data_IF_008608258314
#
_entry.id   IF_008608258314
#
_cell.length_a   1.000
_cell.length_b   1.000
_cell.length_c   1.000
_cell.angle_alpha   90.00
_cell.angle_beta   90.00
_cell.angle_gamma   90.00
#
_symmetry.space_group_name_H-M   'P 1'
#
loop_
_entity.id
_entity.type
_entity.pdbx_description
1 polymer ?
#
# COMPACT_ATOMS: atom_id res chain seq x y z
N UNK A 1 18.78 99.18 -2.16
CA UNK A 1 18.39 97.81 -1.71
C UNK A 1 18.27 96.50 -2.42
N UNK A 2 19.15 95.65 -2.68
CA UNK A 2 18.89 94.41 -3.19
C UNK A 2 18.16 93.26 -2.77
N UNK A 3 17.06 92.93 -3.16
CA UNK A 3 16.06 92.06 -2.45
C UNK A 3 16.86 90.36 -2.96
N UNK A 4 17.98 89.67 -1.56
CA UNK A 4 18.08 88.39 -2.21
C UNK A 4 17.28 87.78 -2.36
N UNK A 5 16.66 86.83 -3.84
CA UNK A 5 15.56 85.48 -3.78
C UNK A 5 16.38 84.67 -3.30
N UNK A 6 15.92 83.66 -2.34
CA UNK A 6 16.31 82.55 -1.79
C UNK A 6 15.96 81.42 -2.69
N UNK A 7 16.46 80.30 -3.75
CA UNK A 7 15.59 79.22 -4.23
C UNK A 7 16.30 77.79 -3.20
N UNK A 8 15.05 77.36 -3.04
CA UNK A 8 15.13 76.43 -1.92
C UNK A 8 14.51 75.27 -3.11
N UNK A 9 15.69 74.56 -3.48
CA UNK A 9 15.75 73.18 -4.51
C UNK A 9 15.51 71.96 -3.41
N UNK A 10 13.82 71.77 -3.02
CA UNK A 10 13.31 70.35 -2.79
C UNK A 10 13.92 69.33 -4.02
N UNK A 11 14.56 67.99 -2.88
CA UNK A 11 15.10 67.06 -4.08
C UNK A 11 14.01 65.96 -3.86
N UNK A 12 13.13 65.09 -4.45
CA UNK A 12 11.81 64.45 -4.44
C UNK A 12 12.80 63.28 -3.71
N UNK A 13 12.82 62.75 -2.41
CA UNK A 13 12.96 61.52 -2.06
C UNK A 13 12.24 60.24 -2.72
N UNK A 14 12.99 59.88 -3.40
CA UNK A 14 12.59 58.24 -3.80
C UNK A 14 12.42 57.25 -2.89
N UNK A 15 11.45 56.51 -2.27
CA UNK A 15 11.17 55.89 -1.78
C UNK A 15 10.74 54.83 -2.51
N UNK A 16 11.98 53.96 -3.15
CA UNK A 16 11.99 52.61 -3.43
C UNK A 16 11.50 51.64 -2.58
N UNK A 17 9.90 51.42 -2.60
CA UNK A 17 9.17 50.51 -2.33
C UNK A 17 9.29 49.05 -3.22
N UNK A 18 10.47 48.22 -2.04
CA UNK A 18 10.97 47.19 -2.75
C UNK A 18 9.26 46.58 -2.44
N UNK A 19 8.86 45.94 -2.97
CA UNK A 19 7.70 44.70 -3.07
C UNK A 19 8.58 43.79 -3.17
N UNK A 20 8.91 43.10 -1.61
CA UNK A 20 9.07 41.55 -2.24
C UNK A 20 8.16 40.71 -2.60
N UNK A 21 7.30 40.42 -3.65
CA UNK A 21 6.26 39.25 -3.92
C UNK A 21 6.79 38.23 -3.34
N UNK A 22 6.97 38.17 -1.95
CA UNK A 22 7.28 36.54 -1.88
C UNK A 22 5.79 36.08 -1.68
N UNK A 23 4.94 35.39 -2.90
CA UNK A 23 4.48 34.95 -2.68
C UNK A 23 3.94 33.51 -2.17
N UNK A 24 4.19 33.79 -0.51
CA UNK A 24 4.19 32.33 0.38
C UNK A 24 3.34 31.10 -0.43
N UNK A 25 4.13 30.24 -1.11
CA UNK A 25 3.31 28.83 -1.67
C UNK A 25 2.65 28.37 -0.31
N UNK A 26 1.38 28.36 -0.21
CA UNK A 26 -0.06 27.90 0.30
C UNK A 26 -0.11 26.80 -0.12
N UNK A 27 -0.30 25.73 0.36
CA UNK A 27 -0.90 24.47 0.37
C UNK A 27 -1.80 24.07 1.45
N UNK A 28 -3.56 24.21 0.70
CA UNK A 28 -4.48 23.36 1.69
C UNK A 28 -4.06 22.79 2.47
N UNK A 29 -4.76 22.57 3.62
CA UNK A 29 -4.51 22.14 4.85
C UNK A 29 -5.78 20.82 4.05
N UNK A 30 -5.59 19.20 4.75
CA UNK A 30 -7.01 18.37 4.11
C UNK A 30 -7.93 18.45 5.24
N UNK A 31 -9.23 18.28 4.22
CA UNK A 31 -10.11 18.60 5.48
C UNK A 31 -10.36 17.50 6.60
N UNK A 32 -10.68 17.92 7.74
CA UNK A 32 -10.65 17.03 9.18
C UNK A 32 -12.18 16.80 8.98
N UNK A 33 -11.90 15.24 8.97
CA UNK A 33 -13.24 14.22 9.05
C UNK A 33 -13.23 13.19 10.34
N UNK A 34 -14.63 13.05 10.66
CA UNK A 34 -14.52 12.27 11.92
C UNK A 34 -14.39 10.67 11.56
N UNK A 35 -12.91 10.55 10.62
CA UNK A 35 -13.05 9.15 10.10
C UNK A 35 -11.61 8.92 10.67
N UNK A 36 -11.24 9.10 11.89
CA UNK A 36 -10.25 8.90 12.93
C UNK A 36 -8.91 9.49 11.90
N UNK A 37 -8.75 9.94 11.01
CA UNK A 37 -7.46 10.68 10.84
C UNK A 37 -7.42 12.02 10.89
N UNK A 38 -6.40 12.47 11.65
CA UNK A 38 -6.10 13.61 12.17
C UNK A 38 -5.21 14.48 11.25
N UNK A 39 -5.47 15.23 10.69
CA UNK A 39 -5.04 16.79 9.99
C UNK A 39 -4.08 17.53 10.04
N UNK A 40 -3.44 17.82 9.86
CA UNK A 40 -2.47 19.17 10.24
C UNK A 40 -1.91 20.11 8.62
N UNK A 41 -1.24 21.10 8.74
CA UNK A 41 -1.00 21.10 7.37
C UNK A 41 0.71 21.11 7.43
N UNK A 42 1.03 20.92 6.27
CA UNK A 42 2.12 19.88 5.99
C UNK A 42 3.53 21.24 6.14
N UNK A 43 3.59 22.48 6.58
CA UNK A 43 3.95 23.39 7.17
C UNK A 43 4.35 23.28 8.70
N UNK A 44 3.29 22.98 9.10
CA UNK A 44 3.49 22.52 10.48
C UNK A 44 3.59 21.83 10.77
N UNK A 45 3.65 20.69 9.90
CA UNK A 45 4.56 19.10 10.56
C UNK A 45 6.08 19.04 10.02
N UNK A 46 6.62 20.43 9.32
CA UNK A 46 7.74 20.50 9.59
C UNK A 46 8.52 20.20 7.47
N UNK A 47 7.47 20.23 6.98
CA UNK A 47 7.69 19.93 5.49
C UNK A 47 7.82 21.12 4.01
N UNK A 48 8.94 20.97 3.49
CA UNK A 48 9.00 22.08 2.30
C UNK A 48 7.94 22.20 1.59
N UNK A 49 6.77 23.11 1.80
CA UNK A 49 5.39 23.34 1.01
C UNK A 49 6.08 23.29 -0.65
N UNK A 50 6.56 24.55 -0.49
CA UNK A 50 7.80 24.66 -2.33
C UNK A 50 7.50 22.87 -2.81
N UNK A 51 8.20 22.16 -2.27
CA UNK A 51 8.58 21.16 -3.01
C UNK A 51 7.64 20.17 -3.55
N UNK A 52 6.25 20.24 -1.83
CA UNK A 52 5.18 19.74 -2.87
C UNK A 52 4.30 20.04 -3.58
N UNK A 53 4.38 21.72 -3.71
CA UNK A 53 3.39 21.91 -4.36
C UNK A 53 4.44 22.01 -5.72
N UNK A 54 5.42 22.17 -6.05
CA UNK A 54 6.15 21.59 -7.49
C UNK A 54 5.53 20.05 -7.71
N UNK A 55 5.45 19.23 -6.98
CA UNK A 55 5.36 18.08 -7.39
C UNK A 55 3.67 17.64 -8.10
N UNK A 56 2.97 18.74 -6.91
CA UNK A 56 1.60 18.88 -7.36
C UNK A 56 1.37 19.54 -8.61
N UNK A 57 1.92 19.95 -8.78
CA UNK A 57 1.86 21.18 -10.66
C UNK A 57 2.16 19.74 -11.60
N UNK A 58 3.72 19.19 -11.31
CA UNK A 58 3.93 18.20 -11.99
C UNK A 58 3.51 17.11 -12.31
N UNK A 59 2.34 16.76 -11.53
CA UNK A 59 1.17 15.82 -11.82
C UNK A 59 0.10 16.26 -12.36
N UNK A 60 -0.70 17.26 -12.15
CA UNK A 60 -0.97 18.36 -12.80
C UNK A 60 -0.91 18.50 -14.27
N UNK A 61 0.16 18.78 -14.88
CA UNK A 61 1.07 18.80 -15.74
C UNK A 61 0.73 17.90 -17.02
N UNK A 62 0.66 16.54 -16.17
CA UNK A 62 0.59 15.04 -16.83
C UNK A 62 1.78 14.32 -16.71
N UNK A 63 3.13 15.01 -16.49
CA UNK A 63 3.99 14.31 -16.11
C UNK A 63 4.16 12.94 -15.61
N UNK A 64 3.10 12.92 -14.80
CA UNK A 64 2.88 11.23 -13.69
C UNK A 64 1.54 11.10 -14.07
N UNK A 65 1.06 9.17 -14.33
CA UNK A 65 -0.28 8.79 -14.39
C UNK A 65 -0.80 8.63 -12.66
N UNK A 66 -0.83 9.73 -11.70
CA UNK A 66 -1.13 9.28 -10.70
C UNK A 66 -2.73 9.98 -11.01
N UNK A 67 -3.89 9.44 -10.11
CA UNK A 67 -5.17 9.87 -9.67
C UNK A 67 -5.22 10.35 -8.61
N UNK A 68 -4.54 9.66 -7.36
CA UNK A 68 -4.55 11.09 -6.36
C UNK A 68 -3.30 10.32 -5.51
N UNK A 69 -3.00 11.49 -4.50
CA UNK A 69 -1.95 11.19 -3.65
C UNK A 69 -2.42 11.76 -2.26
N UNK A 70 -2.32 10.86 -1.21
CA UNK A 70 -2.64 10.94 0.20
C UNK A 70 -0.68 10.83 1.02
N UNK A 71 -0.52 11.85 1.84
CA UNK A 71 0.76 12.01 2.53
C UNK A 71 0.55 11.99 4.28
N UNK A 72 0.50 11.28 5.18
CA UNK A 72 0.69 11.46 6.38
C UNK A 72 2.22 11.48 7.19
N UNK A 73 2.72 12.30 7.74
CA UNK A 73 3.56 12.46 8.37
C UNK A 73 3.30 12.78 10.23
N UNK A 74 4.18 12.08 10.60
CA UNK A 74 3.87 11.81 12.00
C UNK A 74 2.42 11.69 12.88
N UNK A 75 1.98 11.22 12.23
CA UNK A 75 0.41 10.51 11.84
C UNK A 75 -0.60 11.64 11.53
N UNK A 76 -0.09 13.12 11.01
CA UNK A 76 -0.79 13.63 10.40
C UNK A 76 -0.96 13.74 9.35
N UNK A 77 -2.20 12.91 8.48
CA UNK A 77 -2.53 13.49 6.72
C UNK A 77 -2.58 15.26 6.64
N UNK A 78 -1.43 15.27 5.84
CA UNK A 78 -0.41 16.79 5.46
C UNK A 78 -1.03 17.11 4.34
N UNK A 79 -0.94 15.75 3.11
CA UNK A 79 -1.58 16.43 2.05
C UNK A 79 -3.03 15.38 1.72
N UNK A 80 -3.73 15.65 0.91
CA UNK A 80 -5.15 14.92 -0.08
C UNK A 80 -5.42 15.38 -1.43
N UNK A 81 -4.42 15.19 -2.26
CA UNK A 81 -4.82 15.73 -3.83
C UNK A 81 -5.61 14.71 -4.65
N UNK A 82 -6.24 15.06 -5.56
CA UNK A 82 -7.33 14.24 -6.41
C UNK A 82 -7.55 14.50 -7.14
N UNK A 83 -6.43 14.14 -8.33
CA UNK A 83 -5.71 14.67 -9.56
C UNK A 83 -7.68 14.24 -10.80
N UNK A 84 -8.13 13.50 -10.66
CA UNK A 84 -9.58 12.76 -11.44
C UNK A 84 -10.37 12.91 -10.25
N UNK A 85 -11.66 13.40 -10.21
CA UNK A 85 -13.14 13.28 -9.71
C UNK A 85 -13.53 11.83 -9.34
N UNK A 86 -13.21 10.79 -9.96
CA UNK A 86 -13.21 9.25 -9.46
C UNK A 86 -12.52 9.07 -9.04
N UNK A 87 -11.16 9.72 -8.67
CA UNK A 87 -10.59 9.27 -7.74
C UNK A 87 -10.47 9.08 -6.13
N UNK A 88 -11.72 9.98 -6.04
CA UNK A 88 -12.25 10.35 -4.54
C UNK A 88 -13.08 8.94 -4.19
N UNK A 89 -13.49 8.62 -5.34
CA UNK A 89 -14.56 7.25 -5.00
C UNK A 89 -13.57 6.16 -4.17
N UNK A 90 -14.52 4.60 -4.52
CA UNK A 90 -13.72 3.54 -4.17
C UNK A 90 -12.65 3.21 -5.32
N UNK A 91 -11.89 2.60 -5.09
CA UNK A 91 -11.28 2.21 -6.07
C UNK A 91 -10.38 0.69 -5.76
N UNK A 92 -10.48 -0.19 -6.65
CA UNK A 92 -10.02 -1.70 -6.20
C UNK A 92 -8.90 -1.67 -6.17
N UNK A 93 -8.45 -1.83 -5.32
CA UNK A 93 -6.71 -1.83 -4.25
C UNK A 93 -5.94 -2.94 -5.32
N UNK A 94 -6.58 -3.51 -6.06
CA UNK A 94 -5.46 -5.20 -6.77
C UNK A 94 -4.92 -5.74 -5.47
N UNK A 95 -3.74 -6.40 -5.97
CA UNK A 95 -2.51 -6.82 -5.07
C UNK A 95 -2.41 -6.30 -3.45
N UNK A 96 -2.84 -5.05 -3.40
CA UNK A 96 -2.67 -4.37 -2.51
C UNK A 96 -3.67 -4.61 -1.08
N UNK A 97 -4.80 -5.81 -1.63
CA UNK A 97 -5.31 -6.99 -0.95
C UNK A 97 -4.85 -7.72 -0.22
N UNK A 98 -3.74 -8.03 -0.43
CA UNK A 98 -2.72 -9.48 -0.46
C UNK A 98 -1.87 -9.01 1.45
N UNK A 99 -1.43 -7.51 1.48
CA UNK A 99 -1.23 -7.35 2.89
C UNK A 99 -2.16 -6.58 3.63
N UNK A 100 -3.64 -6.55 3.04
CA UNK A 100 -4.48 -7.16 4.27
C UNK A 100 -4.68 -8.34 4.32
N UNK A 101 -4.93 -8.99 3.56
CA UNK A 101 -4.59 -10.47 3.94
C UNK A 101 -3.27 -10.82 4.99
N UNK A 102 -2.13 -10.31 5.02
CA UNK A 102 -1.58 -11.02 5.70
C UNK A 102 -1.73 -10.08 7.00
N UNK A 103 -2.46 -9.08 6.85
CA UNK A 103 -2.86 -8.80 8.55
C UNK A 103 -3.67 -9.70 9.11
N UNK A 104 -4.44 -10.04 8.67
CA UNK A 104 -5.57 -10.74 8.77
C UNK A 104 -5.21 -12.14 9.09
N UNK A 105 -3.94 -12.69 8.76
CA UNK A 105 -3.07 -13.75 9.00
C UNK A 105 -2.50 -13.95 10.62
N UNK A 106 -2.01 -12.72 10.47
CA UNK A 106 -1.10 -12.32 11.68
C UNK A 106 -2.70 -12.14 13.30
N UNK A 107 -3.73 -11.85 13.05
CA UNK A 107 -5.04 -11.89 13.97
C UNK A 107 -5.17 -13.37 14.02
N UNK A 108 -5.26 -14.10 13.34
CA UNK A 108 -5.28 -15.50 13.22
C UNK A 108 -4.69 -16.68 14.01
N UNK A 109 -3.17 -15.67 13.83
CA UNK A 109 -2.05 -16.52 14.37
C UNK A 109 -2.20 -16.12 16.16
N UNK A 110 -2.13 -14.96 15.90
CA UNK A 110 -2.28 -14.91 17.87
C UNK A 110 -3.56 -14.83 18.26
N UNK A 111 -4.44 -14.92 17.61
CA UNK A 111 -5.82 -15.38 18.33
C UNK A 111 -6.57 -16.42 18.61
N UNK A 112 -6.22 -17.50 17.28
CA UNK A 112 -6.94 -18.53 16.98
C UNK A 112 -6.02 -19.99 16.47
N UNK A 113 -4.73 -19.64 16.90
CA UNK A 113 -3.63 -20.13 17.31
C UNK A 113 -3.19 -21.09 15.70
N UNK A 114 -3.30 -19.99 14.56
CA UNK A 114 -2.37 -20.18 13.24
C UNK A 114 -1.33 -20.70 13.24
N UNK A 115 -0.85 -21.86 13.04
CA UNK A 115 0.98 -21.82 12.96
C UNK A 115 1.27 -21.70 11.74
N UNK A 116 2.58 -20.81 11.66
CA UNK A 116 3.33 -20.55 10.58
C UNK A 116 3.37 -22.16 9.48
N UNK A 117 3.87 -22.64 10.41
CA UNK A 117 4.82 -24.13 9.52
C UNK A 117 3.57 -25.24 9.72
N UNK A 118 2.01 -24.93 10.01
CA UNK A 118 0.95 -25.96 9.49
C UNK A 118 0.85 -26.09 8.06
N UNK A 119 1.01 -27.60 7.72
CA UNK A 119 0.85 -27.81 6.52
C UNK A 119 -0.04 -27.56 5.27
N UNK A 120 -0.51 -26.78 4.43
CA UNK A 120 -1.52 -26.53 3.90
C UNK A 120 -2.79 -27.97 3.81
N UNK A 121 -2.14 -28.92 3.25
CA UNK A 121 -2.84 -30.09 2.98
C UNK A 121 -3.72 -30.04 4.51
N UNK A 122 -3.46 -30.11 5.74
CA UNK A 122 -4.12 -30.06 7.16
C UNK A 122 -5.68 -29.55 7.13
N UNK A 123 -5.93 -28.62 6.14
CA UNK A 123 -6.82 -27.84 6.06
C UNK A 123 -7.85 -27.87 4.78
N UNK A 124 -6.90 -29.15 3.72
CA UNK A 124 -7.86 -29.57 2.93
C UNK A 124 -8.32 -30.71 2.74
N UNK A 125 -8.42 -31.73 3.99
CA UNK A 125 -9.44 -33.48 3.62
C UNK A 125 -9.98 -33.37 2.62
N UNK A 126 -10.80 -32.62 2.17
CA UNK A 126 -11.55 -32.90 0.67
C UNK A 126 -10.99 -32.94 -0.25
N UNK A 127 -9.31 -32.72 -0.03
CA UNK A 127 -9.05 -32.77 -1.96
C UNK A 127 -8.55 -33.92 -1.64
N UNK A 128 -8.37 -34.51 -1.23
CA UNK A 128 -7.12 -35.80 -0.79
C UNK A 128 -7.12 -36.78 -1.72
N UNK A 129 -7.94 -36.66 -3.30
CA UNK A 129 -8.07 -36.98 -4.16
C UNK A 129 -6.92 -36.47 -5.27
N UNK A 130 -6.26 -35.59 -4.95
CA UNK A 130 -5.43 -34.42 -5.38
C UNK A 130 -4.30 -35.12 -5.37
N UNK A 131 -2.81 -34.97 -6.28
CA UNK A 131 -1.88 -35.80 -6.58
C UNK A 131 -1.10 -34.90 -5.48
N UNK A 132 -0.87 -35.23 -4.17
CA UNK A 132 -0.18 -34.71 -2.90
C UNK A 132 1.22 -35.59 -3.02
N UNK A 133 2.01 -35.09 -3.99
CA UNK A 133 3.62 -35.79 -3.98
C UNK A 133 4.15 -35.29 -2.68
N UNK A 134 5.46 -35.75 -2.22
CA UNK A 134 5.55 -35.78 -0.64
C UNK A 134 5.86 -34.29 -0.81
N UNK A 135 6.49 -33.75 -1.33
CA UNK A 135 7.34 -32.33 -1.78
C UNK A 135 5.58 -31.26 -1.38
N UNK A 136 4.68 -31.52 -2.11
CA UNK A 136 3.58 -30.64 -2.24
C UNK A 136 2.58 -30.89 -0.83
N UNK A 137 3.41 -31.80 0.08
CA UNK A 137 2.80 -32.46 1.52
C UNK A 137 3.59 -31.08 1.96
N UNK A 138 4.58 -30.53 2.33
CA UNK A 138 5.38 -29.66 2.88
C UNK A 138 5.17 -28.63 2.55
N UNK A 139 4.17 -27.98 2.23
CA UNK A 139 4.36 -26.42 1.80
C UNK A 139 3.00 -25.77 3.09
N UNK A 140 3.79 -24.96 3.85
CA UNK A 140 3.02 -24.73 4.72
C UNK A 140 2.39 -23.29 4.72
N UNK A 141 1.80 -22.78 5.91
CA UNK A 141 1.38 -21.25 5.71
C UNK A 141 2.08 -20.29 5.57
N UNK A 142 3.37 -20.58 5.97
CA UNK A 142 4.78 -19.79 5.74
C UNK A 142 5.12 -19.86 4.36
N UNK A 143 4.99 -20.60 3.19
CA UNK A 143 5.29 -20.96 2.48
C UNK A 143 4.53 -19.74 1.14
N UNK A 144 3.09 -19.85 1.60
CA UNK A 144 1.94 -19.38 1.24
C UNK A 144 2.31 -17.96 1.18
N UNK A 145 2.73 -17.13 2.40
CA UNK A 145 2.93 -16.01 2.93
C UNK A 145 4.43 -15.13 2.27
N UNK A 146 5.14 -16.05 1.87
CA UNK A 146 6.54 -15.89 1.14
C UNK A 146 6.52 -15.69 -0.33
N UNK A 147 5.01 -16.18 -0.58
CA UNK A 147 5.21 -16.75 -2.66
C UNK A 147 5.91 -17.74 -2.46
N UNK A 148 6.63 -18.88 -1.73
CA UNK A 148 7.31 -19.66 -1.94
C UNK A 148 6.69 -21.42 -1.69
N UNK A 149 5.90 -21.45 -2.26
CA UNK A 149 5.07 -22.71 -2.15
C UNK A 149 5.83 -23.82 -3.23
N UNK A 150 6.29 -23.44 -3.51
CA UNK A 150 7.13 -24.19 -5.20
C UNK A 150 6.02 -24.68 -6.31
N UNK A 151 4.80 -24.29 -6.07
CA UNK A 151 3.63 -24.78 -7.24
C UNK A 151 4.38 -24.30 -8.08
N UNK A 152 4.02 -24.48 -9.38
CA UNK A 152 4.02 -24.23 -10.82
C UNK A 152 3.38 -23.07 -10.99
N UNK A 153 3.45 -21.86 -11.40
CA UNK A 153 2.43 -20.71 -11.69
C UNK A 153 3.15 -19.33 -12.59
N UNK A 154 2.65 -19.16 -13.61
CA UNK A 154 2.71 -17.86 -14.40
C UNK A 154 2.25 -17.05 -14.73
N UNK A 155 2.12 -15.70 -13.42
CA UNK A 155 1.76 -14.40 -13.09
C UNK A 155 2.26 -13.79 -14.03
N UNK A 156 3.66 -13.27 -13.69
CA UNK A 156 4.17 -12.70 -13.65
C UNK A 156 5.02 -11.75 -14.95
N UNK A 157 5.55 -13.49 -15.87
CA UNK A 157 5.85 -13.42 -16.94
C UNK A 157 4.89 -13.14 -18.15
N UNK A 158 4.28 -13.06 -17.84
CA UNK A 158 2.74 -13.10 -19.06
C UNK A 158 1.79 -11.69 -18.19
N UNK A 159 1.61 -10.91 -19.28
CA UNK A 159 0.79 -9.31 -19.14
C UNK A 159 -0.92 -10.13 -18.28
N UNK A 160 -1.35 -9.51 -17.60
CA UNK A 160 -2.66 -10.11 -17.11
C UNK A 160 -4.01 -9.59 -18.68
N UNK A 161 -3.59 -9.18 -19.07
CA UNK A 161 -4.57 -9.70 -20.72
C UNK A 161 -4.21 -10.66 -21.49
N UNK A 162 -3.19 -11.28 -21.41
CA UNK A 162 -3.03 -12.68 -21.74
C UNK A 162 -4.01 -13.84 -21.30
N UNK A 163 -4.37 -14.71 -22.03
CA UNK A 163 -5.25 -15.78 -21.67
C UNK A 163 -4.79 -16.82 -20.88
N UNK A 164 -3.11 -17.20 -21.51
CA UNK A 164 -2.34 -18.09 -20.58
C UNK A 164 -2.00 -17.71 -19.74
N UNK A 165 -2.16 -16.57 -18.78
CA UNK A 165 -1.70 -16.30 -17.83
C UNK A 165 -2.66 -16.77 -16.89
N UNK A 166 -1.84 -17.33 -15.60
CA UNK A 166 -2.25 -18.28 -14.81
C UNK A 166 -3.70 -17.95 -13.69
N UNK A 167 -3.28 -16.42 -13.81
CA UNK A 167 -4.16 -16.08 -12.78
C UNK A 167 -5.15 -15.52 -13.90
N UNK A 168 -5.56 -15.52 -15.04
CA UNK A 168 -6.72 -15.52 -16.06
C UNK A 168 -7.33 -17.18 -15.92
N UNK A 169 -6.23 -18.22 -15.88
CA UNK A 169 -6.68 -19.38 -16.15
C UNK A 169 -7.71 -19.78 -14.77
N UNK A 170 -7.13 -19.05 -13.59
CA UNK A 170 -7.88 -19.34 -12.10
C UNK A 170 -9.24 -18.20 -12.60
N UNK A 171 -9.14 -17.33 -12.68
CA UNK A 171 -10.81 -16.76 -12.81
C UNK A 171 -11.65 -17.84 -13.43
N UNK A 172 -11.39 -18.36 -14.49
CA UNK A 172 -12.34 -19.24 -15.50
C UNK A 172 -12.49 -20.41 -15.02
N UNK A 173 -11.72 -20.85 -13.88
CA UNK A 173 -12.14 -22.52 -13.66
C UNK A 173 -13.43 -22.10 -11.97
N UNK A 174 -14.26 -23.69 -12.51
CA UNK A 174 -15.29 -23.50 -11.36
C UNK A 174 -14.73 -23.59 -9.57
N UNK A 175 -13.69 -23.97 -9.16
CA UNK A 175 -13.20 -24.41 -8.21
C UNK A 175 -11.44 -23.77 -7.98
N UNK A 176 -11.52 -22.60 -7.08
CA UNK A 176 -10.49 -21.75 -7.31
C UNK A 176 -9.36 -22.39 -6.26
N UNK A 177 -9.61 -23.06 -4.93
CA UNK A 177 -8.67 -23.92 -4.09
C UNK A 177 -8.11 -25.04 -5.07
N UNK A 178 -8.89 -25.69 -5.92
CA UNK A 178 -8.44 -26.66 -6.35
C UNK A 178 -8.08 -26.93 -7.49
N UNK A 179 -8.57 -25.64 -8.24
CA UNK A 179 -7.31 -25.03 -8.96
C UNK A 179 -5.39 -24.64 -9.09
N UNK A 180 -5.61 -24.35 -7.67
CA UNK A 180 -4.46 -23.65 -7.39
C UNK A 180 -3.46 -24.50 -6.63
N UNK A 181 -4.21 -25.75 -5.85
CA UNK A 181 -3.52 -26.55 -5.52
C UNK A 181 -3.32 -27.98 -5.98
N UNK A 182 -3.90 -28.05 -7.37
CA UNK A 182 -3.56 -29.26 -8.41
C UNK A 182 -2.84 -29.06 -8.97
N UNK A 183 -1.87 -27.94 -9.02
CA UNK A 183 -0.83 -27.66 -10.24
C UNK A 183 0.54 -28.59 -9.49
N UNK A 184 1.44 -28.40 -10.25
CA UNK A 184 2.50 -29.31 -10.22
C UNK A 184 3.24 -28.60 -9.53
N UNK A 185 4.35 -29.07 -9.10
CA UNK A 185 5.37 -28.99 -8.18
C UNK A 185 6.97 -28.38 -9.63
N UNK A 186 7.26 -27.18 -9.21
CA UNK A 186 8.43 -26.58 -10.01
C UNK A 186 9.94 -26.72 -8.92
N UNK A 187 9.78 -26.35 -8.05
CA UNK A 187 10.68 -26.42 -7.07
C UNK A 187 9.85 -26.88 -5.55
N UNK A 188 11.38 -27.01 -4.90
CA UNK A 188 11.17 -27.40 -3.34
C UNK A 188 10.37 -26.40 -2.23
N UNK A 189 9.35 -26.66 -1.84
CA UNK A 189 8.98 -25.23 -0.85
C UNK A 189 9.75 -24.62 -0.33
N UNK A 190 9.99 -23.44 -0.19
CA UNK A 190 10.63 -22.56 0.57
C UNK A 190 12.22 -22.10 -0.02
N UNK A 191 12.38 -22.61 -1.37
CA UNK A 191 13.18 -22.86 -2.31
C UNK A 191 13.25 -21.44 -3.18
N UNK A 192 12.50 -20.94 -3.64
CA UNK A 192 11.89 -20.28 -4.84
C UNK A 192 10.86 -19.17 -4.22
N UNK A 193 11.33 -17.94 -4.71
CA UNK A 193 9.85 -16.92 -4.78
C UNK A 193 9.36 -17.31 -6.42
N UNK A 194 7.86 -17.07 -6.44
CA UNK A 194 7.12 -17.07 -7.49
C UNK A 194 6.16 -16.87 -7.02
N UNK A 195 5.47 -14.90 -7.30
CA UNK A 195 4.63 -14.61 -7.10
C UNK A 195 3.87 -15.04 -8.01
N UNK A 196 2.27 -15.72 -6.74
CA UNK A 196 1.35 -16.15 -7.23
C UNK A 196 0.07 -15.89 -5.93
N UNK A 197 -0.97 -15.28 -7.35
CA UNK A 197 -1.90 -14.57 -6.19
C UNK A 197 -2.80 -15.69 -5.47
N UNK A 198 -2.81 -16.87 -6.60
CA UNK A 198 -3.44 -18.04 -5.59
C UNK A 198 -3.15 -18.69 -4.34
N UNK A 199 -2.24 -18.37 -3.85
CA UNK A 199 -1.26 -18.45 -2.75
C UNK A 199 -2.13 -17.78 -1.28
N UNK A 200 -2.21 -16.49 -2.38
CA UNK A 200 -3.32 -15.32 -1.07
C UNK A 200 -4.62 -15.98 -1.21
N UNK A 201 -5.38 -16.32 -1.99
CA UNK A 201 -6.25 -16.99 -1.85
C UNK A 201 -6.70 -18.27 -1.08
N UNK A 202 -5.37 -19.22 -1.29
CA UNK A 202 -5.72 -20.64 -0.46
C UNK A 202 -5.32 -20.05 1.15
N UNK A 203 -4.27 -19.14 1.55
CA UNK A 203 -4.28 -18.08 2.58
C UNK A 203 -5.67 -18.11 3.20
N UNK A 204 -6.37 -17.03 2.52
CA UNK A 204 -7.79 -16.38 2.61
C UNK A 204 -8.29 -17.65 3.07
N UNK A 205 -8.79 -18.84 2.51
CA UNK A 205 -9.50 -20.14 2.78
C UNK A 205 -9.14 -20.70 4.29
N UNK A 206 -7.81 -21.06 4.37
CA UNK A 206 -7.27 -21.41 5.86
C UNK A 206 -7.53 -20.54 6.39
N UNK A 207 -7.50 -19.07 6.72
CA UNK A 207 -7.80 -18.18 8.02
C UNK A 207 -9.16 -18.54 7.66
N UNK A 208 -10.15 -18.61 7.27
CA UNK A 208 -11.45 -18.50 7.69
C UNK A 208 -11.58 -19.90 7.92
N UNK A 209 -11.31 -20.94 7.71
CA UNK A 209 -11.37 -22.55 8.37
C UNK A 209 -10.80 -22.61 9.83
N UNK A 210 -9.84 -21.65 9.66
CA UNK A 210 -9.34 -21.64 11.20
C UNK A 210 -9.92 -20.71 12.40
N UNK A 211 -10.61 -19.76 11.96
CA UNK A 211 -11.39 -18.69 12.59
C UNK A 211 -12.65 -19.06 12.80
N UNK A 212 -13.23 -20.17 11.79
CA UNK A 212 -14.54 -20.81 12.01
C UNK A 212 -15.16 -19.36 11.31
N UNK A 213 -14.99 -18.31 10.96
CA UNK A 213 -15.59 -17.95 10.08
C UNK A 213 -15.40 -17.08 8.63
N UNK A 214 -16.11 -16.26 7.76
CA UNK A 214 -15.45 -16.19 6.21
C UNK A 214 -14.04 -14.94 6.32
N UNK A 215 -13.50 -15.34 5.63
CA UNK A 215 -12.17 -14.13 5.99
C UNK A 215 -12.97 -12.61 5.91
N UNK A 216 -13.71 -12.30 5.12
CA UNK A 216 -14.90 -11.31 5.03
C UNK A 216 -15.28 -10.40 6.38
N UNK A 217 -16.11 -11.57 7.20
CA UNK A 217 -16.42 -11.60 8.38
C UNK A 217 -15.57 -11.16 9.67
N UNK A 218 -14.63 -11.90 9.55
CA UNK A 218 -13.30 -11.80 10.26
C UNK A 218 -12.84 -10.06 10.02
N UNK A 219 -12.30 -9.96 8.61
CA UNK A 219 -12.25 -8.32 8.33
C UNK A 219 -12.76 -7.24 9.08
N UNK A 220 -14.25 -7.52 8.54
CA UNK A 220 -15.06 -6.32 9.31
C UNK A 220 -14.96 -6.08 10.68
N UNK A 221 -14.94 -7.30 11.87
CA UNK A 221 -14.92 -7.46 12.93
C UNK A 221 -13.82 -6.89 13.51
N UNK A 222 -12.70 -7.26 12.96
CA UNK A 222 -11.27 -7.34 13.54
C UNK A 222 -10.65 -6.38 12.70
N UNK A 223 -10.87 -5.42 11.38
CA UNK A 223 -10.34 -4.30 11.32
C UNK A 223 -10.98 -3.32 10.62
N UNK A 224 -12.03 -3.69 9.90
CA UNK A 224 -12.54 -2.64 9.00
C UNK A 224 -13.43 -1.75 9.75
N UNK A 225 -14.72 -2.39 10.95
CA UNK A 225 -15.38 -1.74 11.75
C UNK A 225 -14.65 -0.65 13.17
N UNK A 226 -13.29 -1.28 13.26
CA UNK A 226 -12.46 -0.78 14.04
C UNK A 226 -11.73 0.49 13.75
N UNK A 227 -11.01 0.21 12.48
CA UNK A 227 -10.67 1.54 11.78
C UNK A 227 -11.90 2.27 11.15
N UNK A 228 -12.63 2.64 11.74
CA UNK A 228 -14.06 3.27 10.62
C UNK A 228 -13.89 2.98 9.09
N UNK A 229 -13.44 2.04 8.99
CA UNK A 229 -13.91 1.76 7.44
C UNK A 229 -14.91 2.21 6.59
N UNK A 230 -14.91 3.41 5.83
CA UNK A 230 -16.34 3.80 5.21
C UNK A 230 -17.24 2.83 4.49
N UNK A 231 -16.29 2.09 3.62
CA UNK A 231 -16.49 1.67 2.72
C UNK A 231 -15.38 0.08 2.41
N UNK A 232 -16.04 -1.07 2.29
CA UNK A 232 -15.52 -2.19 1.81
C UNK A 232 -16.56 -3.18 0.94
N UNK A 233 -15.82 -3.35 -0.25
CA UNK A 233 -16.33 -4.22 -1.44
C UNK A 233 -15.04 -5.72 -1.50
N UNK A 234 -15.46 -6.66 -1.16
CA UNK A 234 -14.74 -7.74 -1.99
C UNK A 234 -15.21 -8.88 -2.61
N UNK A 235 -14.53 -9.24 -3.75
CA UNK A 235 -15.57 -10.29 -4.38
C UNK A 235 -15.07 -11.40 -4.25
N UNK A 236 -15.89 -11.92 -4.23
CA UNK A 236 -16.13 -13.66 -4.60
C UNK A 236 -16.06 -14.41 -5.97
N UNK A 237 -15.77 -15.66 -5.60
CA UNK A 237 -15.93 -16.34 -6.78
C UNK A 237 -17.55 -17.02 -6.35
N UNK A 238 -18.49 -17.96 -7.04
CA UNK A 238 -19.50 -18.35 -7.09
C UNK A 238 -20.09 -19.35 -6.26
N UNK A 239 -18.80 -19.48 -5.47
CA UNK A 239 -19.07 -20.67 -3.81
C UNK A 239 -18.63 -20.16 -3.30
N UNK A 240 -18.36 -19.09 -2.63
CA UNK A 240 -18.20 -17.64 -1.83
C UNK A 240 -16.82 -17.78 -1.48
N UNK A 241 -15.76 -18.03 -2.15
CA UNK A 241 -14.28 -18.01 -1.62
C UNK A 241 -13.94 -16.70 -2.05
N UNK A 242 -13.37 -15.81 -1.12
CA UNK A 242 -12.86 -14.31 -1.62
C UNK A 242 -11.78 -14.41 -2.29
N UNK A 243 -11.41 -13.44 -3.42
CA UNK A 243 -10.93 -12.98 -4.13
C UNK A 243 -9.31 -12.10 -3.18
N UNK A 244 -8.71 -12.90 -1.91
CA UNK A 244 -7.80 -12.62 -1.11
C UNK A 244 -6.59 -12.18 -1.35
N UNK A 245 -6.39 -12.04 -3.26
CA UNK A 245 -5.02 -11.95 -3.89
C UNK A 245 -5.13 -10.71 -4.46
N UNK A 246 -6.15 -9.61 -4.73
CA UNK A 246 -6.75 -8.80 -5.58
C UNK A 246 -8.07 -8.37 -5.45
N UNK A 247 -9.05 -8.80 -5.15
CA UNK A 247 -10.40 -8.56 -5.05
C UNK A 247 -10.79 -7.14 -4.18
N UNK A 248 -10.14 -6.66 -3.21
CA UNK A 248 -10.95 -5.93 -2.27
C UNK A 248 -10.20 -4.20 -2.89
N UNK A 249 -12.02 -3.54 -2.36
CA UNK A 249 -11.97 -2.04 -2.98
C UNK A 249 -11.68 -1.21 -1.72
N UNK A 250 -11.05 -0.57 -1.82
CA UNK A 250 -11.06 1.11 -0.88
C UNK A 250 -11.35 1.98 -1.19
N UNK A 251 -11.57 3.46 -0.58
CA UNK A 251 -11.12 4.36 -0.96
C UNK A 251 -9.57 5.10 -0.18
N UNK A 252 -9.23 5.63 -0.81
CA UNK A 252 -7.66 6.29 -0.97
C UNK A 252 -7.39 6.36 0.73
N UNK A 253 -8.51 6.88 1.67
CA UNK A 253 -8.25 7.24 3.22
C UNK A 253 -8.18 6.29 3.76
N UNK A 254 -8.80 5.07 3.58
CA UNK A 254 -8.82 3.89 4.27
C UNK A 254 -7.70 2.88 4.00
N UNK A 255 -7.33 3.22 2.89
CA UNK A 255 -5.63 2.87 2.23
C UNK A 255 -4.99 3.21 3.68
N UNK A 256 -5.12 4.89 3.72
CA UNK A 256 -4.23 5.35 4.61
C UNK A 256 -3.93 5.16 5.89
N UNK A 257 -5.11 4.57 6.12
CA UNK A 257 -5.49 4.35 7.38
C UNK A 257 -5.02 2.63 7.70
N UNK A 258 -4.85 1.99 6.74
CA UNK A 258 -4.15 0.58 6.99
C UNK A 258 -2.54 1.00 6.94
N UNK A 259 -2.12 1.96 6.30
CA UNK A 259 -0.81 2.53 6.25
C UNK A 259 -0.09 3.03 7.36
N UNK A 260 -1.04 4.04 8.31
CA UNK A 260 -1.15 4.31 9.76
C UNK A 260 -0.95 3.42 10.68
N UNK A 261 -1.90 2.24 10.98
CA UNK A 261 -2.03 0.83 11.52
C UNK A 261 -0.62 0.35 11.46
N UNK A 262 0.23 0.34 10.31
CA UNK A 262 1.14 -0.43 10.26
C UNK A 262 2.58 0.52 11.06
N UNK A 263 2.53 1.59 10.50
CA UNK A 263 3.00 2.69 11.21
C UNK A 263 3.78 2.85 12.29
N UNK A 264 2.25 2.68 13.61
CA UNK A 264 1.67 2.26 14.63
C UNK A 264 2.01 1.33 15.07
N UNK A 265 3.04 0.45 15.02
CA UNK A 265 3.56 -1.11 15.01
C UNK A 265 1.97 -2.00 15.36
N UNK A 266 0.52 -1.34 15.06
CA UNK A 266 -1.03 -2.21 15.03
C UNK A 266 -1.75 -1.57 15.91
N UNK A 267 -1.46 -0.30 16.27
CA UNK A 267 -2.29 0.58 16.94
C UNK A 267 -3.38 1.59 16.29
N UNK A 268 -4.23 1.42 16.42
CA UNK A 268 -5.30 2.27 15.55
C UNK A 268 -6.18 3.18 16.74
N UNK A 269 -5.97 4.09 16.98
CA UNK A 269 -6.86 5.07 18.04
C UNK A 269 -6.83 4.78 19.01
N UNK A 270 -5.75 4.06 19.59
CA UNK A 270 -5.28 3.64 21.10
C UNK A 270 -5.99 2.42 21.30
N UNK A 271 -6.40 1.80 20.18
CA UNK A 271 -6.62 0.22 20.03
C UNK A 271 -5.96 -1.06 19.45
N UNK A 272 -4.56 -1.81 20.17
CA UNK A 272 -4.09 -2.51 19.21
C UNK A 272 -4.82 -3.62 18.67
N UNK A 273 -4.59 -3.22 17.61
CA UNK A 273 -5.50 -4.92 16.69
C UNK A 273 -4.70 -5.77 15.63
N UNK A 274 -3.29 -5.23 15.24
CA UNK A 274 -2.57 -6.17 15.49
C UNK A 274 -1.29 -6.25 16.27
N UNK A 275 -0.52 -7.53 16.73
CA UNK A 275 0.27 -7.26 17.95
C UNK A 275 1.72 -6.73 16.78
N UNK A 276 2.62 -6.07 17.39
CA UNK A 276 3.66 -5.51 17.38
C UNK A 276 4.59 -6.30 16.80
N UNK A 277 4.53 -7.66 17.27
CA UNK A 277 5.30 -8.64 16.93
C UNK A 277 5.13 -8.95 15.37
N UNK A 278 3.77 -8.84 14.96
CA UNK A 278 3.58 -9.51 13.53
C UNK A 278 3.78 -8.36 12.47
N UNK A 279 3.31 -7.39 12.76
CA UNK A 279 3.63 -6.21 12.49
C UNK A 279 5.36 -5.75 11.91
N UNK A 280 5.92 -6.13 12.72
CA UNK A 280 7.37 -6.29 13.05
C UNK A 280 7.70 -7.41 11.45
N UNK A 281 7.47 -8.97 12.18
CA UNK A 281 7.27 -9.88 10.87
C UNK A 281 6.67 -9.82 10.15
N UNK A 282 5.91 -9.47 9.56
CA UNK A 282 5.23 -9.67 8.30
C UNK A 282 6.19 -7.85 7.51
N UNK A 283 6.31 -7.12 8.18
CA UNK A 283 7.48 -6.51 7.24
C UNK A 283 8.59 -6.39 7.42
N UNK A 284 9.59 -7.59 7.58
CA UNK A 284 10.79 -7.79 7.48
C UNK A 284 10.75 -9.51 6.78
N UNK A 285 12.13 -8.96 5.52
CA UNK A 285 12.22 -10.46 4.85
C UNK A 285 11.99 -11.59 5.50
N UNK A 286 11.44 -12.28 5.11
CA UNK A 286 11.76 -14.02 5.78
C UNK A 286 11.71 -15.41 4.55
N UNK A 287 11.48 -14.54 3.78
CA UNK A 287 11.40 -16.00 2.48
C UNK A 287 12.89 -15.98 1.61
N UNK A 288 13.22 -16.66 0.53
CA UNK A 288 13.70 -16.38 -0.22
C UNK A 288 14.13 -15.31 -1.26
N UNK A 289 13.56 -14.31 -1.10
CA UNK A 289 13.44 -13.10 -2.14
C UNK A 289 13.97 -11.92 -0.92
N UNK A 290 14.36 -11.37 -0.73
CA UNK A 290 15.21 -9.97 -0.32
C UNK A 290 14.16 -8.96 -0.24
N UNK A 291 13.22 -8.46 -1.29
CA UNK A 291 12.52 -7.52 -1.36
C UNK A 291 11.19 -8.04 -1.08
N UNK A 292 10.92 -8.44 -0.65
CA UNK A 292 9.77 -9.30 0.40
C UNK A 292 9.33 -10.26 1.27
N UNK A 293 8.59 -9.94 2.29
CA UNK A 293 8.11 -10.68 3.45
C UNK A 293 6.84 -11.00 3.19
N UNK A 294 6.42 -11.32 4.44
CA UNK A 294 4.67 -11.31 4.60
C UNK A 294 3.95 -10.56 3.59
N UNK A 295 3.69 -10.82 2.47
CA UNK A 295 2.89 -9.81 1.32
C UNK A 295 2.87 -8.45 1.68
N UNK A 296 4.05 -7.98 1.78
CA UNK A 296 4.88 -6.91 1.72
C UNK A 296 5.79 -6.90 1.15
N UNK A 297 6.21 -5.81 0.16
CA UNK A 297 7.32 -5.28 -1.04
C UNK A 297 8.27 -4.74 0.34
N UNK A 298 9.56 -5.15 0.37
CA UNK A 298 10.66 -4.24 0.39
C UNK A 298 11.20 -3.39 -0.13
N UNK A 299 11.88 -1.95 0.31
CA UNK A 299 12.49 -1.16 -0.92
C UNK A 299 13.19 -0.26 0.01
N UNK A 300 14.31 0.26 -0.40
CA UNK A 300 14.94 1.46 -0.26
C UNK A 300 15.25 2.72 -1.12
N UNK A 301 15.11 3.65 -0.28
CA UNK A 301 15.09 4.89 -1.18
C UNK A 301 16.56 5.84 -0.60
N UNK A 302 17.32 6.32 -1.98
CA UNK A 302 18.73 7.31 -1.75
C UNK A 302 18.19 8.45 -2.07
N UNK A 303 18.49 9.41 -1.07
CA UNK A 303 18.50 10.67 -1.41
C UNK A 303 19.40 11.27 -0.49
N UNK A 304 20.38 11.84 -1.29
CA UNK A 304 21.04 12.89 -0.90
C UNK A 304 22.65 11.77 -0.22
N UNK A 305 22.39 10.70 -0.39
CA UNK A 305 23.62 9.29 0.14
C UNK A 305 23.03 9.00 1.57
N UNK A 306 21.98 9.44 1.42
CA UNK A 306 20.75 8.89 2.84
C UNK A 306 20.45 7.89 2.34
N UNK A 307 20.04 6.48 2.98
CA UNK A 307 19.19 5.33 3.06
C UNK A 307 18.31 5.55 4.02
N UNK A 308 16.85 5.66 3.17
CA UNK A 308 15.87 5.15 4.17
C UNK A 308 14.78 3.61 3.75
N UNK A 309 15.27 2.97 4.12
CA UNK A 309 14.35 1.73 4.36
C UNK A 309 12.76 1.81 4.44
N UNK A 310 12.05 1.14 3.64
CA UNK A 310 10.80 0.98 3.56
C UNK A 310 10.12 -0.36 3.07
N UNK A 311 8.61 -0.39 3.53
CA UNK A 311 8.05 -1.51 3.12
C UNK A 311 7.01 -1.16 2.46
N UNK A 312 6.09 -1.86 1.88
CA UNK A 312 5.09 -1.16 0.60
C UNK A 312 4.37 -2.54 0.34
N UNK A 313 2.73 -1.97 0.29
CA UNK A 313 1.72 -2.50 -0.63
C UNK A 313 1.45 -2.30 -1.84
N UNK A 314 1.50 -2.79 -3.07
CA UNK A 314 1.86 -2.77 -4.40
C UNK A 314 0.47 -3.62 -5.30
N UNK A 315 -0.32 -2.55 -5.90
CA UNK A 315 -1.12 -3.34 -6.74
C UNK A 315 -1.19 -2.82 -7.84
N UNK A 316 -1.32 -3.89 -8.98
CA UNK A 316 -1.68 -3.38 -10.45
C UNK A 316 -2.15 -2.45 -10.78
N UNK A 317 -1.70 -1.51 -11.43
CA UNK A 317 -2.12 -0.10 -12.28
C UNK A 317 -1.37 1.02 -11.20
N UNK A 318 -1.18 1.01 -10.43
CA UNK A 318 -0.05 1.69 -9.63
C UNK A 318 -0.65 2.55 -8.35
N UNK A 319 -1.43 1.14 -7.65
CA UNK A 319 -1.90 1.01 -6.09
C UNK A 319 -1.07 0.91 -4.88
N UNK A 320 -0.75 1.97 -4.48
CA UNK A 320 0.41 1.43 -3.13
C UNK A 320 0.25 2.02 -1.90
N UNK A 321 0.81 1.69 -1.06
CA UNK A 321 0.36 1.70 0.54
C UNK A 321 2.32 2.08 0.83
N UNK A 322 3.06 2.87 1.02
CA UNK A 322 4.39 3.09 1.12
C UNK A 322 4.50 3.45 2.77
N UNK A 323 5.53 2.91 3.82
CA UNK A 323 5.35 3.12 4.93
C UNK A 323 6.94 3.43 4.76
N UNK A 324 7.43 4.53 5.62
CA UNK A 324 8.92 5.23 5.72
C UNK A 324 9.08 5.44 7.38
N UNK A 325 9.39 4.15 8.31
CA UNK A 325 9.15 4.61 9.54
C UNK A 325 10.05 5.65 10.18
N UNK A 326 11.16 5.55 9.49
CA UNK A 326 12.59 6.55 9.86
C UNK A 326 11.93 7.97 9.65
N UNK A 327 11.39 8.37 9.15
CA UNK A 327 10.49 9.50 8.17
C UNK A 327 9.58 9.99 9.26
N UNK A 328 8.67 9.07 10.11
CA UNK A 328 7.15 8.77 9.98
C UNK A 328 6.61 8.98 8.95
N UNK A 329 6.83 8.35 7.69
CA UNK A 329 5.82 9.45 6.50
C UNK A 329 5.02 8.01 6.17
N UNK A 330 4.17 8.01 5.42
CA UNK A 330 2.75 6.74 5.03
C UNK A 330 2.48 7.50 3.73
N UNK A 331 2.55 7.36 2.87
CA UNK A 331 2.30 7.71 1.41
C UNK A 331 1.27 6.36 0.59
N UNK A 332 0.44 7.31 0.42
CA UNK A 332 -1.10 6.45 -0.80
C UNK A 332 -0.51 7.40 -1.88
N UNK A 333 -0.57 6.11 -2.98
CA UNK A 333 -0.87 6.27 -4.36
C UNK A 333 -2.22 5.68 -4.84
N UNK A 334 -2.73 6.29 -6.05
CA UNK A 334 -3.61 5.42 -6.45
C UNK A 334 -3.61 6.48 -8.19
N UNK A 335 -3.40 5.09 -9.01
CA UNK A 335 -3.22 5.15 -10.47
C UNK A 335 -4.48 3.77 -11.58
N UNK A 336 -3.98 4.19 -12.50
CA UNK A 336 -4.79 3.39 -13.69
C UNK A 336 -3.88 2.60 -14.73
N UNK A 337 -2.71 2.82 -14.20
CA UNK A 337 -1.63 2.41 -15.52
C UNK A 337 -1.52 0.50 -15.75
N UNK A 338 -2.56 0.22 -16.11
CA UNK A 338 -2.96 -1.31 -15.65
C UNK A 338 -2.21 -1.85 -17.30
N UNK A 339 -1.89 -1.12 -18.42
CA UNK A 339 -1.08 -1.61 -19.44
C UNK A 339 0.91 -1.42 -19.08
N UNK A 340 0.93 -0.68 -18.03
CA UNK A 340 2.78 -0.87 -17.75
C UNK A 340 2.82 -0.38 -16.06
N UNK A 341 2.59 -1.48 -15.60
CA UNK A 341 2.80 -1.29 -13.86
C UNK A 341 4.00 -1.12 -13.62
N UNK A 342 5.37 -1.19 -14.28
CA UNK A 342 6.26 -1.04 -13.89
C UNK A 342 6.96 0.77 -14.24
N UNK A 343 6.35 1.01 -15.38
CA UNK A 343 6.07 2.90 -15.46
C UNK A 343 5.51 3.60 -14.27
N UNK A 344 4.36 2.55 -13.17
CA UNK A 344 3.52 3.22 -12.67
C UNK A 344 4.23 3.42 -11.25
N UNK A 345 5.07 1.97 -11.15
CA UNK A 345 5.89 1.71 -10.22
C UNK A 345 6.71 2.87 -9.83
N UNK A 346 7.90 3.00 -11.20
CA UNK A 346 9.08 3.72 -11.27
C UNK A 346 8.34 5.75 -10.99
N UNK A 347 7.36 6.02 -11.53
CA UNK A 347 6.44 7.26 -11.19
C UNK A 347 6.50 7.41 -10.02
N UNK A 348 6.02 6.78 -9.20
CA UNK A 348 5.77 6.78 -7.51
C UNK A 348 7.03 6.71 -7.04
N UNK A 349 8.05 6.14 -7.46
CA UNK A 349 9.41 5.94 -6.82
C UNK A 349 10.12 7.62 -7.12
N UNK A 350 10.00 7.65 -8.31
CA UNK A 350 10.70 9.33 -9.20
C UNK A 350 9.89 10.36 -7.92
N UNK A 351 8.20 10.67 -7.71
CA UNK A 351 7.82 11.70 -6.86
C UNK A 351 8.42 11.17 -5.24
N UNK A 352 8.86 10.16 -4.75
CA UNK A 352 8.87 10.00 -3.65
C UNK A 352 10.80 10.38 -3.75
N UNK A 353 11.85 10.05 -4.48
CA UNK A 353 12.85 10.59 -4.33
C UNK A 353 13.28 12.29 -4.47
N UNK A 354 12.33 12.57 -5.73
CA UNK A 354 12.71 13.77 -5.84
C UNK A 354 12.22 14.94 -5.45
N UNK A 355 10.88 14.58 -4.47
CA UNK A 355 9.97 15.77 -3.87
C UNK A 355 9.59 15.23 -2.48
N UNK A 356 9.02 13.81 -1.66
CA UNK A 356 8.62 13.53 -0.73
C UNK A 356 9.13 13.14 0.32
N UNK A 357 10.54 12.68 0.30
CA UNK A 357 11.62 12.22 0.85
C UNK A 357 12.59 13.89 1.05
N UNK A 358 13.30 14.75 -0.03
CA UNK A 358 13.38 16.07 0.18
C UNK A 358 12.44 16.71 0.99
N UNK A 359 11.04 17.19 0.72
CA UNK A 359 10.34 17.93 1.81
C UNK A 359 10.53 17.60 2.80
N UNK A 360 10.97 16.41 3.30
CA UNK A 360 10.71 16.20 4.87
C UNK A 360 11.96 15.50 5.65
N UNK A 361 12.63 16.26 5.30
CA UNK A 361 14.23 16.11 5.97
C UNK A 361 15.08 17.70 5.75
N UNK A 362 14.65 18.67 4.99
CA UNK A 362 14.97 19.96 4.94
C UNK A 362 14.16 20.75 6.04
#
# INVERSE_FOLDING_TARGET
MTKRILVIFLLPLLTFISCSDDNEVVLETPLQKSDGIITSSAKEQGLNVKLLSTMIDEIRAGHYSINSILIAKNNYLILEEYFLESAKGITAIQSVTKSITSALAGIAIDEYNLLLDTPVINFFPELSHLDWSNEKELITVHNLLTMSSGLQWNESALSYNNPQNDHNLLNQSDNWIEFILSRPMSSSPGSVFNYNSGLSIVLGEIIGRQTNQSIGQLSISKLFSKMDTEFVSWSTENSGVYQTGGGLSFLPRDMLKFGLLYQNGGVWNGEQLLSTGWVLQSTTQQGPNMEYAYHWWLASFTVDGQVYESFYAWGNGGQFIIVINELSLVIVFTAENFEDNLLARANSWKLITDYIIPSSVE
#
